data_IF_915935783916
#
_entry.id   IF_915935783916
#
_cell.length_a   1.000
_cell.length_b   1.000
_cell.length_c   1.000
_cell.angle_alpha   90.00
_cell.angle_beta   90.00
_cell.angle_gamma   90.00
#
_symmetry.space_group_name_H-M   'P 1'
#
loop_
_entity.id
_entity.type
_entity.pdbx_description
1 polymer ?
#
# COMPACT_ATOMS: atom_id res chain seq x y z
N UNK A 1 -7.54 6.75 -12.27
CA UNK A 1 -8.10 7.51 -11.11
C UNK A 1 -8.50 6.25 -9.87
N UNK A 2 -7.68 6.37 -8.89
CA UNK A 2 -7.88 4.97 -7.75
C UNK A 2 -8.96 5.07 -7.20
N UNK A 3 -9.34 6.83 -6.93
CA UNK A 3 -10.61 7.13 -6.60
C UNK A 3 -12.21 7.84 -7.07
N UNK A 4 -12.59 6.49 -7.33
CA UNK A 4 -13.48 7.10 -8.70
C UNK A 4 -14.64 8.19 -7.81
N UNK A 5 -14.97 8.21 -6.38
CA UNK A 5 -15.67 9.01 -5.88
C UNK A 5 -15.58 9.51 -4.30
N UNK A 6 -14.69 10.37 -4.47
CA UNK A 6 -13.59 11.02 -3.28
C UNK A 6 -15.10 11.40 -1.83
N UNK A 7 -16.38 11.80 -2.33
CA UNK A 7 -17.23 12.83 -1.45
C UNK A 7 -17.35 11.14 -0.73
N UNK A 8 -17.85 9.94 -1.66
CA UNK A 8 -18.37 9.18 -0.38
C UNK A 8 -17.44 8.39 0.34
N UNK A 9 -16.09 8.41 -0.66
CA UNK A 9 -14.74 8.17 0.68
C UNK A 9 -14.81 9.24 1.87
N UNK A 10 -14.88 10.22 1.68
CA UNK A 10 -14.69 10.72 2.48
C UNK A 10 -15.25 11.10 4.17
N UNK A 11 -16.91 10.21 3.84
CA UNK A 11 -17.69 10.14 4.39
C UNK A 11 -17.31 9.15 5.24
N UNK A 12 -17.12 7.96 4.11
CA UNK A 12 -16.80 7.01 4.82
C UNK A 12 -15.46 7.04 6.27
N UNK A 13 -14.60 7.25 5.25
CA UNK A 13 -13.48 7.72 6.57
C UNK A 13 -13.98 8.60 7.74
N UNK A 14 -14.53 9.49 7.69
CA UNK A 14 -15.52 10.27 8.89
C UNK A 14 -15.78 9.35 9.78
N UNK A 15 -17.05 8.38 9.13
CA UNK A 15 -17.64 7.63 9.90
C UNK A 15 -16.94 6.55 10.55
N UNK A 16 -15.48 6.14 10.00
CA UNK A 16 -14.92 5.25 10.70
C UNK A 16 -14.07 5.72 11.57
N UNK A 17 -13.70 7.28 11.73
CA UNK A 17 -12.79 7.76 12.50
C UNK A 17 -13.77 8.17 13.60
N UNK A 18 -15.14 8.56 13.78
CA UNK A 18 -16.11 8.72 14.64
C UNK A 18 -16.19 7.79 15.40
N UNK A 19 -15.85 6.32 14.90
CA UNK A 19 -16.12 5.44 15.61
C UNK A 19 -14.55 4.64 16.36
N UNK A 20 -13.30 5.46 16.26
CA UNK A 20 -12.05 4.83 15.91
C UNK A 20 -12.08 3.41 15.23
N UNK A 21 -12.55 3.29 14.24
CA UNK A 21 -12.55 1.94 13.29
C UNK A 21 -10.96 1.90 12.49
N UNK A 22 -10.34 1.20 12.25
CA UNK A 22 -8.97 1.09 11.90
C UNK A 22 -9.19 0.40 10.40
N UNK A 23 -8.68 1.89 9.76
CA UNK A 23 -8.80 1.55 8.28
C UNK A 23 -8.06 1.13 7.57
N UNK A 24 -7.77 -0.04 7.11
CA UNK A 24 -7.07 -1.06 6.24
C UNK A 24 -7.02 -0.36 5.06
N UNK A 25 -5.98 -0.18 3.47
CA UNK A 25 -5.58 -0.29 2.33
C UNK A 25 -4.71 -0.82 1.30
N UNK A 26 -5.11 -0.47 -0.25
CA UNK A 26 -4.20 -1.37 -0.43
C UNK A 26 -3.20 -0.41 -1.91
N UNK A 27 -3.06 0.87 -1.67
CA UNK A 27 -3.01 2.24 -2.19
C UNK A 27 -2.32 3.10 -1.09
N UNK A 28 -1.16 3.98 -1.38
CA UNK A 28 -0.61 4.46 -0.30
C UNK A 28 -0.71 6.12 -0.72
N UNK A 29 -2.23 6.44 -1.50
CA UNK A 29 -2.81 7.89 -1.57
C UNK A 29 -4.12 7.51 0.23
N UNK A 30 -4.23 6.70 0.13
CA UNK A 30 -5.08 6.67 1.36
C UNK A 30 -4.66 7.03 3.06
N UNK A 31 -3.44 6.99 3.00
CA UNK A 31 -2.73 7.36 3.99
C UNK A 31 -3.02 9.03 4.47
N UNK A 32 -2.92 9.88 3.25
CA UNK A 32 -3.80 11.07 3.66
C UNK A 32 -5.27 11.14 3.87
N UNK A 33 -5.77 10.39 4.02
CA UNK A 33 -7.64 10.34 4.14
C UNK A 33 -7.45 9.58 5.45
N UNK A 34 -6.55 9.07 6.07
CA UNK A 34 -6.38 8.55 7.53
C UNK A 34 -6.45 7.30 8.10
N UNK A 35 -6.16 6.65 6.71
CA UNK A 35 -5.83 4.89 6.58
C UNK A 35 -4.83 4.74 7.58
N UNK A 36 -5.29 3.81 8.76
CA UNK A 36 -4.13 3.08 9.71
C UNK A 36 -2.62 2.18 9.36
N UNK A 37 -3.84 1.50 7.96
CA UNK A 37 -2.43 0.76 7.39
C UNK A 37 -2.49 0.04 5.92
N UNK A 38 -1.50 0.43 5.53
CA UNK A 38 -1.46 0.11 3.93
C UNK A 38 -0.66 -0.64 4.01
N UNK A 39 -1.18 -1.61 2.96
CA UNK A 39 0.11 -2.84 2.49
C UNK A 39 -0.42 -2.88 1.02
N UNK A 40 0.65 -2.45 0.35
CA UNK A 40 0.87 -2.30 -1.38
C UNK A 40 1.87 -2.88 -2.00
N UNK A 41 1.50 -3.33 -3.07
CA UNK A 41 2.59 -3.60 -3.94
C UNK A 41 4.04 -2.49 -3.66
N UNK A 42 5.35 -3.69 -3.70
CA UNK A 42 6.45 -2.52 -4.26
C UNK A 42 6.79 -2.27 -5.74
N UNK A 43 5.98 -1.11 -6.13
CA UNK A 43 5.74 -0.52 -7.25
C UNK A 43 7.28 -0.51 -7.66
N UNK A 44 8.47 0.00 -7.33
CA UNK A 44 9.30 0.04 -8.07
C UNK A 44 10.36 -1.01 -8.57
N UNK A 45 9.48 -2.17 -7.54
CA UNK A 45 10.38 -3.51 -7.67
C UNK A 45 9.51 -4.38 -9.28
N UNK A 46 8.04 -3.95 -8.91
CA UNK A 46 7.52 -4.20 -10.26
C UNK A 46 7.92 -3.91 -11.60
N UNK A 47 8.65 -2.56 -11.35
CA UNK A 47 8.99 -1.60 -12.94
C UNK A 47 10.55 -2.55 -13.16
N UNK A 48 11.08 -2.71 -12.65
CA UNK A 48 12.12 -3.79 -12.31
C UNK A 48 12.22 -4.82 -13.04
N UNK A 49 11.30 -5.70 -12.65
CA UNK A 49 10.78 -7.06 -13.17
C UNK A 49 10.47 -6.99 -14.78
N UNK A 50 9.10 -5.66 -14.49
CA UNK A 50 9.21 -5.29 -16.10
C UNK A 50 10.22 -5.16 -17.46
N UNK A 51 11.26 -4.09 -16.82
CA UNK A 51 11.94 -3.64 -17.47
C UNK A 51 12.80 -5.20 -17.90
N UNK A 52 13.13 -5.97 -16.89
CA UNK A 52 13.77 -7.64 -17.35
C UNK A 52 13.49 -7.98 -18.30
N UNK A 53 11.71 -7.93 -18.07
CA UNK A 53 10.88 -8.80 -19.42
C UNK A 53 11.02 -8.32 -20.73
N UNK A 54 11.51 -6.98 -20.90
CA UNK A 54 11.42 -6.23 -21.88
C UNK A 54 12.82 -6.36 -22.83
N UNK A 55 13.39 -6.43 -21.85
CA UNK A 55 15.49 -6.57 -22.26
C UNK A 55 15.45 -7.97 -22.88
N UNK A 56 15.02 -9.00 -22.31
CA UNK A 56 14.78 -10.43 -22.30
C UNK A 56 14.38 -10.44 -24.14
N UNK A 57 12.89 -9.93 -24.07
CA UNK A 57 12.38 -9.96 -25.68
C UNK A 57 12.98 -9.35 -26.23
N UNK A 58 14.30 -8.29 -26.33
CA UNK A 58 14.96 -7.40 -27.05
C UNK A 58 15.66 -7.95 -27.70
N UNK A 59 16.27 -9.19 -26.38
CA UNK A 59 17.22 -10.47 -26.50
C UNK A 59 17.23 -11.22 -27.40
N UNK A 60 16.04 -12.41 -27.37
CA UNK A 60 15.70 -13.76 -27.69
C UNK A 60 14.32 -13.28 -28.92
N UNK A 61 13.98 -12.37 -29.04
CA UNK A 61 12.93 -12.02 -30.60
C UNK A 61 11.49 -12.85 -30.16
N UNK A 62 11.59 -13.41 -28.95
CA UNK A 62 10.28 -14.59 -28.53
C UNK A 62 9.81 -13.95 -27.17
N UNK A 63 8.67 -14.30 -27.53
CA UNK A 63 7.54 -14.05 -26.25
C UNK A 63 7.16 -15.18 -25.66
N UNK A 64 8.00 -16.28 -24.96
CA UNK A 64 7.11 -17.15 -24.31
C UNK A 64 6.04 -16.58 -23.09
N UNK A 65 5.26 -16.90 -22.27
CA UNK A 65 4.62 -16.21 -21.40
C UNK A 65 4.95 -16.13 -20.38
N UNK A 66 5.19 -14.76 -19.64
CA UNK A 66 6.11 -13.99 -18.40
C UNK A 66 5.01 -13.14 -17.50
N UNK A 67 3.95 -13.78 -17.55
CA UNK A 67 2.96 -13.18 -16.13
C UNK A 67 3.85 -13.43 -14.80
N UNK A 68 4.70 -12.34 -14.53
CA UNK A 68 4.83 -12.67 -13.16
C UNK A 68 4.11 -11.58 -11.89
N UNK A 69 3.99 -12.54 -10.94
CA UNK A 69 3.43 -12.03 -10.00
C UNK A 69 4.30 -10.76 -9.27
N UNK A 70 3.74 -9.74 -8.60
CA UNK A 70 4.93 -8.63 -7.94
C UNK A 70 5.51 -9.47 -6.63
N UNK A 71 6.82 -9.23 -7.16
CA UNK A 71 8.01 -9.52 -5.92
C UNK A 71 8.08 -8.30 -5.28
N UNK A 72 7.73 -8.38 -3.84
CA UNK A 72 7.88 -7.44 -2.74
C UNK A 72 6.57 -6.90 -2.49
N UNK A 73 6.54 -6.29 -1.06
CA UNK A 73 5.41 -5.09 -0.58
C UNK A 73 5.98 -4.26 0.10
N UNK A 74 5.07 -3.05 -0.01
CA UNK A 74 5.66 -1.85 0.79
C UNK A 74 4.47 -1.45 1.98
N UNK A 75 4.87 -1.17 3.03
CA UNK A 75 4.21 -1.10 4.22
C UNK A 75 4.35 -0.27 5.04
N UNK A 76 2.93 0.68 4.92
CA UNK A 76 3.03 1.70 5.68
C UNK A 76 2.26 2.04 6.96
N UNK A 77 2.42 2.62 7.98
CA UNK A 77 2.02 2.60 9.64
C UNK A 77 1.59 3.79 9.56
N UNK A 78 0.47 4.45 10.05
CA UNK A 78 0.24 5.36 10.62
C UNK A 78 0.05 5.58 12.26
N UNK A 79 1.18 5.69 12.79
CA UNK A 79 0.77 5.96 14.53
C UNK A 79 0.17 7.03 15.04
N UNK A 80 0.63 8.24 14.16
CA UNK A 80 -0.32 8.96 14.64
C UNK A 80 -2.02 8.40 15.19
N UNK A 81 -2.60 7.68 13.89
CA UNK A 81 -4.17 7.34 14.19
C UNK A 81 -4.08 6.11 15.18
N UNK A 82 -3.10 5.20 15.34
CA UNK A 82 -2.54 4.04 15.96
C UNK A 82 -2.84 4.91 17.71
N UNK A 83 -2.08 6.06 17.96
CA UNK A 83 -1.73 6.76 19.45
C UNK A 83 -3.52 7.33 19.73
N UNK A 84 -3.98 7.70 18.39
CA UNK A 84 -5.17 8.67 18.64
C UNK A 84 -6.19 7.81 18.74
N UNK A 85 -6.23 6.61 18.54
CA UNK A 85 -7.33 5.59 18.79
C UNK A 85 -7.02 4.54 19.95
N UNK A 86 -5.77 5.05 20.63
CA UNK A 86 -5.72 4.17 21.64
C UNK A 86 -4.84 2.47 21.11
N UNK A 87 -4.73 2.13 20.29
CA UNK A 87 -4.78 0.76 19.50
C UNK A 87 -3.32 0.59 20.00
N UNK A 88 -3.21 -0.99 20.89
CA UNK A 88 -1.90 -1.35 20.59
C UNK A 88 -1.00 -2.04 19.25
N UNK A 89 -0.14 -2.40 18.97
CA UNK A 89 0.47 -2.89 18.39
C UNK A 89 1.90 -3.90 18.77
N UNK A 90 2.33 -4.47 17.82
CA UNK A 90 3.42 -5.37 17.95
C UNK A 90 4.69 -4.40 18.15
N UNK A 91 5.27 -3.89 18.52
CA UNK A 91 6.79 -3.60 18.51
C UNK A 91 7.44 -4.11 17.57
N UNK A 92 7.49 -5.62 17.64
CA UNK A 92 8.20 -6.44 16.89
C UNK A 92 8.11 -6.43 14.98
N UNK A 93 6.86 -5.91 14.89
CA UNK A 93 6.36 -5.93 13.62
C UNK A 93 6.86 -4.63 13.27
N UNK A 94 7.15 -3.63 13.29
CA UNK A 94 7.75 -2.50 13.07
C UNK A 94 9.02 -2.53 12.62
N UNK A 95 9.63 -3.76 12.56
CA UNK A 95 10.92 -4.33 11.26
C UNK A 95 10.55 -4.39 10.27
N UNK A 96 9.18 -4.74 9.95
CA UNK A 96 8.44 -5.20 8.58
C UNK A 96 7.94 -3.91 8.23
N UNK A 97 7.70 -2.73 8.56
CA UNK A 97 7.04 -1.71 8.10
C UNK A 97 8.16 -0.87 7.16
N UNK A 98 7.59 -0.19 5.93
CA UNK A 98 8.77 0.21 5.13
C UNK A 98 8.99 1.73 5.44
N UNK A 99 7.59 2.36 6.16
CA UNK A 99 7.47 3.87 5.94
C UNK A 99 6.42 4.01 7.28
N UNK A 100 6.52 4.86 7.92
CA UNK A 100 6.15 5.18 9.43
C UNK A 100 5.60 6.60 9.28
N UNK A 101 4.03 6.94 9.67
CA UNK A 101 3.32 8.36 9.75
C UNK A 101 3.32 8.27 11.07
N UNK A 102 3.68 10.01 11.39
CA UNK A 102 3.82 10.33 12.98
C UNK A 102 2.93 11.50 12.67
#
# INVERSE_FOLDING_TARGET
MIIGDKENLMELFKACEAKKLPVFSYHDSFIDYGALLVVSVDEPTIGRQAAGIAAEILSVGKIDEKVQYPAGSHIILNLKKVKEYGLHYNDSALSAVNQIVE
#
